data_IF_681102777438
#
_entry.id   IF_681102777438
#
_cell.length_a   1.000
_cell.length_b   1.000
_cell.length_c   1.000
_cell.angle_alpha   90.00
_cell.angle_beta   90.00
_cell.angle_gamma   90.00
#
_symmetry.space_group_name_H-M   'P 1'
#
loop_
_entity.id
_entity.type
_entity.pdbx_description
1 polymer ?
#
# COMPACT_ATOMS: atom_id res chain seq x y z
N UNK A 1 6.90 -2.44 17.98
CA UNK A 1 8.45 -2.34 17.48
C UNK A 1 8.45 -1.03 17.16
N UNK A 2 9.50 -0.22 17.55
CA UNK A 2 9.31 1.28 17.53
C UNK A 2 10.78 1.53 15.95
N UNK A 3 10.40 2.28 15.43
CA UNK A 3 10.97 2.88 14.50
C UNK A 3 11.39 4.18 14.41
N UNK A 4 12.98 4.56 14.31
CA UNK A 4 13.25 6.24 14.73
C UNK A 4 12.86 6.80 13.44
N UNK A 5 12.48 8.14 13.46
CA UNK A 5 12.34 9.04 12.16
C UNK A 5 13.14 8.83 11.34
N UNK A 6 12.45 8.85 9.91
CA UNK A 6 12.18 8.03 8.69
C UNK A 6 11.99 9.30 7.95
N UNK A 7 13.41 10.21 6.90
CA UNK A 7 13.01 11.26 6.09
C UNK A 7 13.06 10.32 4.74
N UNK A 8 12.59 10.69 3.78
CA UNK A 8 13.11 10.14 2.14
C UNK A 8 11.99 11.09 1.36
N UNK A 9 13.24 11.61 0.73
CA UNK A 9 12.68 12.80 -0.44
C UNK A 9 12.49 12.48 -1.45
N UNK A 10 11.73 12.51 -2.26
CA UNK A 10 11.63 12.45 -4.01
C UNK A 10 12.41 10.73 -3.92
N UNK A 11 11.64 9.85 -3.17
CA UNK A 11 11.82 8.31 -3.84
C UNK A 11 10.42 7.71 -4.41
N UNK A 12 10.81 6.36 -4.31
CA UNK A 12 9.75 5.19 -4.78
C UNK A 12 9.14 4.80 -3.54
N UNK A 13 8.61 4.08 -3.66
CA UNK A 13 7.99 3.43 -2.67
C UNK A 13 8.71 2.02 -1.71
N UNK A 14 9.19 1.51 -2.62
CA UNK A 14 10.28 0.29 -2.42
C UNK A 14 11.63 1.35 -1.01
N UNK A 15 12.20 2.41 -1.66
CA UNK A 15 13.11 3.00 -1.79
C UNK A 15 12.59 3.55 0.63
N UNK A 16 11.38 3.91 0.54
CA UNK A 16 10.84 4.97 1.45
C UNK A 16 11.21 3.71 2.49
N UNK A 17 10.15 2.27 2.13
CA UNK A 17 10.14 0.91 3.18
C UNK A 17 11.63 0.42 3.16
N UNK A 18 12.75 0.51 2.40
CA UNK A 18 14.10 0.43 2.70
C UNK A 18 14.48 1.15 3.69
N UNK A 19 14.00 2.33 3.73
CA UNK A 19 14.31 3.04 4.78
C UNK A 19 13.54 3.37 5.75
N UNK A 20 12.57 2.60 6.28
CA UNK A 20 11.76 2.34 7.77
C UNK A 20 12.36 1.19 8.11
N UNK A 21 13.04 0.09 7.17
CA UNK A 21 13.53 -1.53 7.66
C UNK A 21 14.91 -0.85 8.85
N UNK A 22 15.74 0.07 7.77
CA UNK A 22 16.96 0.24 8.04
C UNK A 22 16.70 0.93 9.37
N UNK A 23 15.91 2.06 9.52
CA UNK A 23 15.16 2.60 10.81
C UNK A 23 14.49 1.94 12.12
N UNK A 24 14.71 0.68 12.20
CA UNK A 24 13.75 -0.08 12.81
C UNK A 24 15.00 -0.36 14.39
N UNK A 25 14.58 -0.09 15.56
CA UNK A 25 15.62 -0.12 17.11
C UNK A 25 15.69 -1.70 16.89
N UNK A 26 14.61 -2.34 16.32
CA UNK A 26 14.51 -4.26 17.06
C UNK A 26 14.39 -4.95 15.22
N UNK A 27 15.60 -6.00 15.37
CA UNK A 27 15.22 -6.70 14.28
C UNK A 27 14.34 -7.24 13.54
N UNK A 28 13.74 -6.80 12.05
CA UNK A 28 12.44 -6.81 11.75
C UNK A 28 12.20 -8.49 11.53
N UNK A 29 13.09 -9.46 11.51
CA UNK A 29 13.02 -10.91 11.89
C UNK A 29 12.53 -11.28 10.41
N UNK A 30 11.94 -11.79 9.65
CA UNK A 30 11.53 -13.00 8.54
C UNK A 30 10.64 -11.38 8.13
N UNK A 31 10.46 -10.60 8.02
CA UNK A 31 9.77 -9.71 7.52
C UNK A 31 10.28 -9.46 6.33
N UNK A 32 9.73 -9.31 5.38
CA UNK A 32 10.13 -8.29 3.66
C UNK A 32 9.28 -7.36 3.10
N UNK A 33 9.55 -6.49 2.75
CA UNK A 33 9.14 -5.47 2.92
C UNK A 33 9.49 -5.01 1.19
N UNK A 34 8.71 -5.36 -0.11
CA UNK A 34 8.85 -4.69 -1.34
C UNK A 34 7.48 -3.87 -1.86
N UNK A 35 8.12 -3.28 -2.84
CA UNK A 35 6.72 -2.40 -3.95
C UNK A 35 7.23 -2.14 -5.48
N UNK A 36 6.05 -2.48 -6.23
CA UNK A 36 6.40 -2.01 -7.67
C UNK A 36 6.25 -0.34 -8.23
N UNK A 37 5.75 0.46 -7.16
CA UNK A 37 5.38 1.36 -7.07
C UNK A 37 6.67 1.96 -7.29
N UNK A 38 6.98 3.05 -8.51
CA UNK A 38 7.96 3.54 -9.13
C UNK A 38 7.96 5.07 -9.19
N UNK A 39 6.49 5.46 -8.72
CA UNK A 39 6.25 6.87 -8.62
C UNK A 39 7.13 7.67 -7.40
N UNK A 40 7.67 8.69 -7.54
CA UNK A 40 8.35 9.55 -6.72
C UNK A 40 7.70 10.57 -5.88
N UNK A 41 8.01 10.65 -4.70
CA UNK A 41 7.16 10.97 -3.38
C UNK A 41 8.08 11.25 -2.23
N UNK A 42 7.76 12.29 -1.31
CA UNK A 42 8.43 12.67 0.08
C UNK A 42 7.51 11.85 1.14
N UNK A 43 8.35 11.03 1.92
CA UNK A 43 7.64 11.01 3.33
C UNK A 43 8.54 10.87 4.79
N UNK A 44 8.03 11.66 5.16
CA UNK A 44 8.79 12.36 6.61
C UNK A 44 7.82 12.11 7.77
N UNK A 45 8.57 11.50 8.42
CA UNK A 45 8.38 11.24 10.16
C UNK A 45 8.40 11.96 11.19
N UNK A 46 8.40 12.50 11.77
CA UNK A 46 9.03 13.57 12.73
C UNK A 46 9.28 12.94 14.31
N UNK A 47 8.55 12.15 14.79
CA UNK A 47 8.70 11.09 16.03
C UNK A 47 8.65 9.62 15.79
N UNK A 48 9.15 8.87 17.00
CA UNK A 48 9.72 7.52 16.91
C UNK A 48 8.18 6.83 16.71
N UNK A 49 7.72 6.61 16.22
CA UNK A 49 6.63 5.93 15.51
C UNK A 49 6.85 4.03 15.71
N UNK A 50 5.52 3.85 15.82
CA UNK A 50 5.62 2.25 15.50
C UNK A 50 5.13 1.42 13.91
N UNK A 51 5.89 0.37 13.63
CA UNK A 51 5.61 -0.27 12.48
C UNK A 51 4.07 0.04 11.73
N UNK A 52 3.08 -0.12 12.48
CA UNK A 52 1.92 -0.02 12.06
C UNK A 52 1.71 1.42 11.68
N UNK A 53 1.98 2.20 12.57
CA UNK A 53 1.62 3.81 12.07
C UNK A 53 2.76 4.32 11.08
N UNK A 54 3.69 3.71 10.84
CA UNK A 54 4.43 4.33 9.95
C UNK A 54 3.99 3.76 8.25
N UNK A 55 3.32 2.76 8.49
CA UNK A 55 3.21 1.81 7.32
C UNK A 55 1.45 2.07 7.27
N UNK A 56 0.77 2.52 7.81
CA UNK A 56 -0.88 2.39 8.06
C UNK A 56 -1.69 3.15 7.98
N UNK A 57 -1.25 4.59 9.01
CA UNK A 57 -2.05 5.65 9.63
C UNK A 57 -2.16 6.39 8.71
N UNK A 58 -3.28 6.15 7.67
CA UNK A 58 -3.85 6.88 6.75
C UNK A 58 -2.82 7.64 5.85
N UNK A 59 -3.77 8.68 5.14
CA UNK A 59 -2.95 9.25 4.41
C UNK A 59 -1.27 9.80 4.85
N UNK A 60 -1.29 9.86 5.71
CA UNK A 60 0.31 10.03 5.96
C UNK A 60 1.19 9.26 6.48
N UNK A 61 0.84 7.59 6.23
CA UNK A 61 1.53 6.83 6.05
C UNK A 61 2.18 6.26 4.32
N UNK A 62 2.84 5.39 4.44
CA UNK A 62 3.76 5.14 3.35
C UNK A 62 2.56 4.29 2.24
N UNK A 63 1.86 3.39 2.66
CA UNK A 63 0.23 3.04 1.96
C UNK A 63 -0.15 3.77 1.59
N UNK A 64 -0.35 4.96 2.17
CA UNK A 64 -1.39 6.23 1.88
C UNK A 64 -0.66 7.20 0.89
N UNK A 65 0.58 7.35 1.26
CA UNK A 65 1.47 8.81 0.78
C UNK A 65 1.65 8.44 -0.86
N UNK A 66 2.06 6.77 -1.12
CA UNK A 66 2.22 6.32 -2.60
C UNK A 66 0.46 5.52 -2.67
N UNK A 67 -0.55 5.98 -2.38
CA UNK A 67 -1.87 5.35 -2.73
C UNK A 67 -1.80 3.98 -3.11
N UNK A 68 -0.77 3.28 -2.67
CA UNK A 68 -0.82 1.66 -2.87
C UNK A 68 -1.74 1.10 -1.61
N UNK A 69 -1.76 -0.53 -2.63
CA UNK A 69 -2.46 -1.37 -1.84
C UNK A 69 -1.55 -2.14 -0.61
N UNK A 70 -1.51 -2.72 0.32
CA UNK A 70 -1.28 -3.26 0.73
C UNK A 70 -1.19 -5.01 0.86
N UNK A 71 -0.22 -5.71 0.33
CA UNK A 71 -0.51 -7.29 -0.27
C UNK A 71 0.35 -8.02 1.15
N UNK A 72 -0.10 -8.48 1.78
CA UNK A 72 0.50 -9.54 2.02
C UNK A 72 0.43 -11.48 2.48
N UNK A 73 1.75 -11.68 2.38
CA UNK A 73 1.75 -13.12 2.13
C UNK A 73 2.80 -13.55 3.37
N UNK A 74 2.10 -14.21 4.13
CA UNK A 74 2.70 -14.68 5.35
C UNK A 74 3.99 -12.88 6.21
N UNK A 75 5.01 -13.18 6.28
CA UNK A 75 5.98 -12.04 6.39
C UNK A 75 6.39 -11.27 5.33
N UNK A 76 5.78 -11.80 3.91
CA UNK A 76 6.28 -10.80 2.96
C UNK A 76 5.33 -9.55 2.83
N UNK A 77 5.35 -8.32 2.74
CA UNK A 77 4.72 -7.35 3.07
C UNK A 77 4.83 -6.71 1.48
N UNK A 78 3.67 -6.16 0.59
CA UNK A 78 4.19 -6.00 -0.95
C UNK A 78 2.77 -4.75 -0.77
N UNK A 79 3.54 -3.38 -1.29
CA UNK A 79 3.11 -2.24 -1.59
C UNK A 79 2.80 -2.33 -3.00
N UNK A 80 1.09 -2.33 -3.79
CA UNK A 80 1.35 -2.31 -5.01
C UNK A 80 0.52 -1.44 -5.04
N UNK A 81 0.52 -1.20 -6.78
CA UNK A 81 -0.21 0.27 -6.90
C UNK A 81 -1.83 -0.23 -7.48
N UNK A 82 -1.35 -1.28 -7.68
CA UNK A 82 -3.31 -1.76 -7.92
C UNK A 82 -2.93 -3.07 -7.58
N UNK A 83 -3.95 -3.53 -6.49
CA UNK A 83 -4.06 -4.97 -6.25
C UNK A 83 -4.95 -5.99 -7.40
N UNK A 84 -4.84 -7.21 -7.32
CA UNK A 84 -5.47 -7.54 -8.31
C UNK A 84 -4.97 -7.44 -9.88
N UNK A 85 -4.83 -8.82 -10.40
CA UNK A 85 -4.37 -9.20 -11.99
C UNK A 85 -5.26 -9.51 -12.85
N UNK A 86 -5.53 -9.25 -14.07
CA UNK A 86 -6.83 -9.33 -14.88
C UNK A 86 -6.29 -10.58 -15.15
N UNK A 87 -6.97 -11.36 -14.86
CA UNK A 87 -7.39 -12.74 -14.97
C UNK A 87 -7.60 -13.63 -16.33
N UNK A 88 -7.96 -12.73 -17.34
CA UNK A 88 -8.73 -12.75 -18.81
C UNK A 88 -10.17 -13.44 -18.51
N UNK A 89 -10.78 -13.43 -17.31
CA UNK A 89 -12.25 -14.04 -16.69
C UNK A 89 -13.53 -13.27 -17.42
N UNK A 90 -13.48 -13.82 -18.61
CA UNK A 90 -14.88 -12.87 -18.91
C UNK A 90 -15.94 -13.78 -18.15
N UNK A 91 -17.05 -12.68 -17.22
CA UNK A 91 -18.19 -13.27 -16.60
C UNK A 91 -18.96 -12.68 -17.81
N UNK A 92 -19.66 -13.64 -18.54
CA UNK A 92 -20.47 -13.76 -19.79
C UNK A 92 -21.82 -14.29 -19.32
N UNK A 93 -22.75 -13.38 -18.38
CA UNK A 93 -24.34 -14.11 -17.95
C UNK A 93 -24.84 -14.76 -19.35
N UNK A 94 -24.64 -16.09 -19.43
CA UNK A 94 -25.48 -16.90 -20.32
C UNK A 94 -27.10 -17.79 -19.27
N UNK A 95 -27.06 -17.04 -18.15
CA UNK A 95 -28.35 -17.24 -17.25
C UNK A 95 -28.46 -16.57 -16.16
N UNK A 96 -29.44 -16.60 -15.38
CA UNK A 96 -29.87 -15.45 -14.34
C UNK A 96 -29.12 -15.69 -13.55
N UNK A 97 -28.70 -14.84 -13.03
CA UNK A 97 -27.75 -14.39 -11.67
C UNK A 97 -28.87 -14.42 -10.65
N UNK A 98 -29.29 -15.69 -9.48
CA UNK A 98 -30.30 -15.84 -8.73
C UNK A 98 -30.18 -14.29 -7.82
N UNK A 99 -29.52 -13.79 -7.45
CA UNK A 99 -29.21 -12.30 -7.43
C UNK A 99 -27.95 -11.32 -7.50
N UNK A 100 -27.79 -10.66 -7.98
CA UNK A 100 -26.87 -10.25 -8.55
C UNK A 100 -26.95 -8.66 -7.72
N UNK A 101 -26.32 -8.21 -6.52
CA UNK A 101 -26.25 -6.69 -5.90
C UNK A 101 -24.66 -5.82 -6.54
N UNK A 102 -25.09 -4.97 -7.61
CA UNK A 102 -24.22 -3.55 -7.54
C UNK A 102 -24.35 -2.93 -7.42
N UNK A 103 -24.28 -2.29 -5.98
CA UNK A 103 -24.20 -0.78 -5.51
C UNK A 103 -23.45 -0.02 -6.38
N UNK A 104 -23.67 0.30 -7.55
CA UNK A 104 -23.18 2.02 -8.15
C UNK A 104 -23.70 3.16 -7.70
N UNK A 105 -22.71 4.12 -7.39
CA UNK A 105 -22.56 5.79 -6.65
C UNK A 105 -22.06 6.42 -7.75
N UNK A 106 -22.44 6.97 -7.95
CA UNK A 106 -21.92 7.94 -9.73
C UNK A 106 -21.64 9.54 -9.03
N UNK A 107 -22.02 9.68 -7.57
CA UNK A 107 -22.41 10.87 -6.90
C UNK A 107 -20.98 11.74 -7.01
N UNK A 108 -19.74 11.01 -7.39
CA UNK A 108 -18.42 11.16 -7.28
C UNK A 108 -17.31 11.32 -8.42
N UNK A 109 -18.17 10.75 -9.79
CA UNK A 109 -17.73 10.99 -11.29
C UNK A 109 -17.46 11.95 -11.80
N UNK A 110 -16.72 12.34 -12.18
CA UNK A 110 -15.93 13.66 -12.67
C UNK A 110 -15.34 13.19 -14.21
N UNK A 111 -15.67 13.73 -15.21
CA UNK A 111 -15.40 13.55 -16.67
C UNK A 111 -14.19 15.13 -16.70
N UNK A 112 -13.12 15.30 -16.92
CA UNK A 112 -11.79 16.62 -16.81
C UNK A 112 -11.98 16.41 -19.08
#
# INVERSE_FOLDING_TARGET
RSITPVSVTSQSCGMALSRMVQNTKTALGDFSFNSNIQDRRTFNTTEIETLYSVLLDGKHSIVGTWEGELVRDNFAMTVKKSRGENRGVVITTHKNLKDYQRTKNSQNVVTR
#
